data_IF_649856207991
#
_entry.id   IF_649856207991
#
_cell.length_a   1.000
_cell.length_b   1.000
_cell.length_c   1.000
_cell.angle_alpha   90.00
_cell.angle_beta   90.00
_cell.angle_gamma   90.00
#
_symmetry.space_group_name_H-M   'P 1'
#
loop_
_entity.id
_entity.type
_entity.pdbx_description
1 polymer ?
#
# COMPACT_ATOMS: atom_id res chain seq x y z
N UNK A 1 16.81 -1.11 -29.10
CA UNK A 1 17.02 0.27 -27.78
C UNK A 1 18.28 0.41 -27.35
N UNK A 2 19.29 1.69 -27.74
CA UNK A 2 20.12 1.98 -27.31
C UNK A 2 19.78 2.28 -25.83
N UNK A 3 20.36 1.94 -24.81
CA UNK A 3 20.54 2.11 -23.42
C UNK A 3 21.42 3.22 -23.15
N UNK A 4 20.78 4.71 -23.30
CA UNK A 4 21.56 5.63 -22.76
C UNK A 4 21.99 5.59 -21.51
N UNK A 5 23.40 5.07 -21.63
CA UNK A 5 23.92 5.33 -20.27
C UNK A 5 24.50 6.86 -19.82
N UNK A 6 23.33 7.24 -19.30
CA UNK A 6 24.06 8.90 -18.57
C UNK A 6 24.74 8.13 -17.11
N UNK A 7 25.74 8.65 -17.38
CA UNK A 7 26.56 8.85 -16.36
C UNK A 7 26.31 10.29 -15.68
N UNK A 8 24.87 10.12 -14.58
CA UNK A 8 24.71 10.75 -13.45
C UNK A 8 26.04 10.98 -12.76
N UNK A 9 27.02 11.30 -12.71
CA UNK A 9 27.45 11.91 -11.54
C UNK A 9 26.71 11.69 -10.26
N UNK A 10 27.39 10.47 -9.40
CA UNK A 10 26.10 11.10 -8.33
C UNK A 10 26.52 12.40 -7.52
N UNK A 11 25.54 13.00 -7.13
CA UNK A 11 26.42 13.95 -6.17
C UNK A 11 26.50 13.53 -4.86
N UNK A 12 27.87 13.66 -4.31
CA UNK A 12 28.64 13.41 -3.04
C UNK A 12 27.55 14.25 -1.85
N UNK A 13 27.82 13.71 -0.99
CA UNK A 13 27.48 14.04 0.36
C UNK A 13 28.16 15.28 0.63
N UNK A 14 29.60 15.32 0.24
CA UNK A 14 30.47 17.44 0.54
C UNK A 14 30.02 17.90 -0.65
N UNK A 15 29.48 17.62 -1.97
CA UNK A 15 28.79 18.84 -2.85
C UNK A 15 27.54 19.43 -1.92
N UNK A 16 26.58 18.55 -1.27
CA UNK A 16 25.53 19.00 -0.42
C UNK A 16 26.02 19.97 0.32
N UNK A 17 26.60 19.45 1.02
CA UNK A 17 27.22 20.33 2.40
C UNK A 17 27.58 21.23 2.07
N UNK A 18 28.55 21.75 0.74
CA UNK A 18 28.75 22.88 0.43
C UNK A 18 27.78 23.75 -0.04
N UNK A 19 26.88 23.04 -0.58
CA UNK A 19 25.40 23.98 -1.36
C UNK A 19 25.06 24.71 -0.26
N UNK A 20 24.51 23.54 0.33
CA UNK A 20 23.98 24.33 2.04
C UNK A 20 24.53 25.45 2.95
N UNK A 21 25.41 25.03 3.33
CA UNK A 21 26.41 26.49 3.38
C UNK A 21 26.94 27.21 2.77
N UNK A 22 26.71 27.34 1.26
CA UNK A 22 26.67 28.66 0.35
C UNK A 22 25.23 28.97 0.53
N UNK A 23 24.23 28.61 0.58
CA UNK A 23 22.95 28.78 1.09
C UNK A 23 22.58 29.61 2.41
N UNK A 24 23.69 29.49 2.95
CA UNK A 24 23.80 30.21 4.34
C UNK A 24 22.98 29.97 5.65
N UNK A 25 23.45 28.12 5.43
CA UNK A 25 22.64 27.36 6.65
C UNK A 25 23.91 27.41 7.61
N UNK A 26 23.59 27.12 9.41
CA UNK A 26 24.46 27.31 9.69
C UNK A 26 25.47 25.30 9.28
N UNK A 27 26.42 25.60 10.15
CA UNK A 27 27.43 24.38 9.52
C UNK A 27 27.01 23.28 10.17
N UNK A 28 26.45 23.06 11.52
CA UNK A 28 26.05 21.80 11.88
C UNK A 28 24.40 21.50 11.55
N UNK A 29 23.64 22.31 11.26
CA UNK A 29 22.33 22.23 10.57
C UNK A 29 22.80 21.70 8.86
N UNK A 30 23.72 22.11 8.26
CA UNK A 30 23.99 21.75 7.42
C UNK A 30 24.49 20.77 6.88
N UNK A 31 25.66 20.09 7.85
CA UNK A 31 26.14 18.45 7.85
C UNK A 31 24.99 17.20 8.57
N UNK A 32 23.95 17.88 9.71
CA UNK A 32 23.14 17.35 9.68
C UNK A 32 22.46 16.86 8.57
N UNK A 33 21.58 17.96 8.02
CA UNK A 33 20.94 17.44 6.57
C UNK A 33 21.36 16.59 5.06
N UNK A 34 22.70 17.65 5.40
CA UNK A 34 23.74 16.50 3.81
C UNK A 34 23.55 14.93 4.30
N UNK A 35 23.98 14.66 5.45
CA UNK A 35 23.79 13.47 5.61
C UNK A 35 22.21 12.64 5.16
N UNK A 36 21.32 13.06 5.83
CA UNK A 36 20.03 12.66 5.28
C UNK A 36 19.73 12.94 4.13
N UNK A 37 19.50 13.66 3.43
CA UNK A 37 19.91 13.45 1.69
C UNK A 37 20.78 12.75 1.39
N UNK A 38 21.43 12.57 1.33
CA UNK A 38 22.54 12.00 0.76
C UNK A 38 22.35 10.40 1.10
N UNK A 39 22.04 9.99 2.03
CA UNK A 39 21.65 8.71 2.32
C UNK A 39 19.87 8.28 2.05
N UNK A 40 19.24 9.42 1.76
CA UNK A 40 17.82 9.06 1.71
C UNK A 40 17.51 9.26 2.69
N UNK A 41 17.34 9.44 4.62
CA UNK A 41 16.65 9.03 5.11
C UNK A 41 15.64 9.82 5.47
N UNK A 42 15.60 10.75 4.85
CA UNK A 42 14.29 11.65 4.65
C UNK A 42 12.79 10.66 3.90
N UNK A 43 13.66 10.17 3.08
CA UNK A 43 12.81 9.47 2.14
C UNK A 43 12.44 8.02 2.82
N UNK A 44 13.35 7.28 3.79
CA UNK A 44 12.89 6.29 4.31
C UNK A 44 11.41 6.46 5.27
N UNK A 45 11.42 7.55 5.76
CA UNK A 45 10.26 7.92 6.77
C UNK A 45 9.04 8.05 5.74
N UNK A 46 8.93 8.25 4.86
CA UNK A 46 8.05 8.59 3.26
C UNK A 46 7.35 7.57 2.57
N UNK A 47 8.67 6.38 3.09
CA UNK A 47 8.70 4.93 2.51
C UNK A 47 7.55 4.15 3.55
N UNK A 48 8.08 4.43 4.97
CA UNK A 48 7.13 3.51 6.52
C UNK A 48 5.95 4.08 6.37
N UNK A 49 5.44 5.62 5.92
CA UNK A 49 4.64 6.19 6.03
C UNK A 49 3.83 5.46 4.78
N UNK A 50 3.77 5.43 3.73
CA UNK A 50 3.43 4.72 2.52
C UNK A 50 3.06 2.87 2.86
N UNK A 51 4.24 2.44 3.35
CA UNK A 51 3.99 1.30 3.52
C UNK A 51 2.80 1.26 4.85
N UNK A 52 2.59 1.69 6.16
CA UNK A 52 1.43 1.75 7.09
C UNK A 52 0.36 1.85 6.45
N UNK A 53 0.36 2.83 4.87
CA UNK A 53 -1.00 3.55 4.82
C UNK A 53 -1.30 2.46 3.94
N UNK A 54 -0.15 2.14 3.13
CA UNK A 54 -0.91 0.03 2.13
C UNK A 54 -1.40 -0.45 2.74
N UNK A 55 -0.51 -0.69 4.92
CA UNK A 55 -1.32 -1.65 5.17
C UNK A 55 -2.96 -1.78 5.98
N UNK A 56 -3.15 -0.79 6.02
CA UNK A 56 -4.58 -0.36 6.03
C UNK A 56 -5.11 -0.22 5.38
N UNK A 57 -4.84 0.23 3.63
CA UNK A 57 -5.90 0.02 2.91
C UNK A 57 -5.80 -1.09 2.41
N UNK A 58 -4.68 -2.54 2.64
CA UNK A 58 -5.01 -3.74 2.47
C UNK A 58 -5.85 -4.33 3.42
N UNK A 59 -6.24 -4.05 4.74
CA UNK A 59 -6.87 -4.28 5.72
C UNK A 59 -8.18 -4.06 6.17
N UNK A 60 -8.45 -2.83 5.35
CA UNK A 60 -10.06 -2.40 4.99
C UNK A 60 -10.17 -3.19 3.52
N UNK A 61 -9.56 -3.73 2.79
CA UNK A 61 -10.04 -4.19 1.30
C UNK A 61 -10.38 -5.27 1.89
N UNK A 62 -9.73 -6.38 2.92
CA UNK A 62 -9.61 -7.73 3.29
C UNK A 62 -11.13 -7.59 4.11
N UNK A 63 -11.43 -7.08 4.51
CA UNK A 63 -12.71 -6.76 5.41
C UNK A 63 -13.91 -6.64 4.50
N UNK A 64 -13.64 -5.68 3.73
CA UNK A 64 -14.75 -5.49 2.73
C UNK A 64 -15.17 -6.99 2.02
N UNK A 65 -14.17 -7.66 1.48
CA UNK A 65 -13.97 -8.98 0.98
C UNK A 65 -14.69 -9.83 1.82
N UNK A 66 -14.39 -9.80 2.85
CA UNK A 66 -14.68 -10.93 4.29
C UNK A 66 -16.12 -10.74 4.13
N UNK A 67 -16.63 -9.50 4.24
CA UNK A 67 -18.27 -8.88 4.62
C UNK A 67 -18.63 -9.43 3.32
N UNK A 68 -18.15 -9.15 1.93
CA UNK A 68 -19.10 -9.71 1.22
C UNK A 68 -19.55 -11.57 0.59
N UNK A 69 -18.20 -11.94 1.53
CA UNK A 69 -18.09 -13.30 1.40
C UNK A 69 -19.11 -14.13 1.94
N UNK A 70 -19.42 -13.59 3.41
CA UNK A 70 -20.45 -14.26 4.42
C UNK A 70 -21.60 -13.73 3.90
N UNK A 71 -22.14 -12.32 3.50
CA UNK A 71 -23.04 -12.35 2.80
C UNK A 71 -23.74 -12.93 1.88
N UNK A 72 -22.80 -13.59 0.95
CA UNK A 72 -23.13 -14.50 -0.32
C UNK A 72 -22.83 -15.63 0.45
N UNK A 73 -22.60 -16.10 1.07
CA UNK A 73 -22.90 -17.16 2.14
C UNK A 73 -24.22 -17.49 2.79
N UNK A 74 -24.46 -16.56 3.19
CA UNK A 74 -26.14 -16.51 3.72
C UNK A 74 -26.96 -16.64 2.61
N UNK A 75 -26.76 -15.73 1.88
CA UNK A 75 -27.72 -15.90 0.48
C UNK A 75 -27.60 -17.13 -0.43
N UNK A 76 -26.56 -17.62 -0.61
CA UNK A 76 -26.72 -18.98 -1.24
C UNK A 76 -27.18 -20.14 0.33
N UNK A 77 -26.94 -19.86 1.61
CA UNK A 77 -27.92 -20.93 2.18
C UNK A 77 -29.38 -20.85 2.38
N UNK A 78 -29.87 -19.55 2.47
CA UNK A 78 -31.13 -19.46 2.19
C UNK A 78 -31.89 -19.31 0.63
N UNK A 79 -30.94 -20.02 -0.62
CA UNK A 79 -31.54 -20.47 -1.71
C UNK A 79 -31.51 -21.74 -1.38
N UNK A 80 -30.35 -22.14 -0.97
CA UNK A 80 -30.64 -24.01 -0.46
C UNK A 80 -32.10 -24.34 0.03
N UNK A 81 -32.66 -23.29 1.13
CA UNK A 81 -33.77 -24.01 1.83
C UNK A 81 -34.61 -23.48 1.15
N UNK A 82 -34.73 -22.42 0.48
CA UNK A 82 -35.81 -22.51 -0.26
C UNK A 82 -36.25 -23.24 -1.75
N UNK A 83 -35.06 -23.95 -1.96
CA UNK A 83 -34.99 -24.94 -3.42
C UNK A 83 -35.28 -26.52 -2.49
N UNK A 84 -34.86 -26.54 -1.16
CA UNK A 84 -35.30 -27.88 -0.78
C UNK A 84 -37.11 -27.78 -0.04
N UNK A 85 -37.72 -26.70 -0.22
CA UNK A 85 -38.94 -26.42 0.42
C UNK A 85 -39.49 -26.24 -1.29
N UNK A 86 -39.33 -26.14 -2.22
CA UNK A 86 -40.03 -25.97 -3.33
C UNK A 86 -39.95 -27.41 -4.18
N UNK A 87 -38.74 -28.43 -3.66
CA UNK A 87 -38.56 -29.57 -4.03
C UNK A 87 -39.64 -30.38 -3.20
N UNK A 88 -39.96 -30.80 -1.74
CA UNK A 88 -40.91 -31.36 -1.58
C UNK A 88 -42.08 -31.10 -1.45
N UNK A 89 -42.57 -29.59 -1.96
CA UNK A 89 -43.63 -29.12 -2.08
C UNK A 89 -44.01 -30.05 -3.69
N UNK A 90 -43.39 -30.01 -4.47
CA UNK A 90 -43.10 -30.55 -6.01
C UNK A 90 -43.89 -32.00 -5.95
N UNK A 91 -42.31 -32.61 -5.22
CA UNK A 91 -42.98 -34.34 -4.54
C UNK A 91 -44.83 -34.55 -4.21
N UNK A 92 -44.83 -33.74 -3.22
CA UNK A 92 -46.05 -33.91 -2.38
C UNK A 92 -47.34 -33.78 -3.30
N UNK A 93 -46.66 -33.30 -4.52
CA UNK A 93 -47.85 -33.02 -5.47
C UNK A 93 -48.22 -34.13 -6.42
N UNK A 94 -46.93 -34.85 -6.21
CA UNK A 94 -46.99 -36.29 -7.22
C UNK A 94 -47.36 -37.71 -6.76
N UNK A 95 -47.62 -37.84 -5.49
CA UNK A 95 -47.95 -38.68 -4.69
C UNK A 95 -49.48 -38.42 -4.54
#
# INVERSE_FOLDING_TARGET
METVSTNIASVTQEQIYKEFLRLGMEQLIAQDLSKRYYHNELTYRDLENLEKQFDIKFDNLIFKIDSVEKNLQKDISNLDVKIDTVEKNLNARQE
#
